data_IF_225107162614
#
_entry.id   IF_225107162614
#
_cell.length_a   1.000
_cell.length_b   1.000
_cell.length_c   1.000
_cell.angle_alpha   90.00
_cell.angle_beta   90.00
_cell.angle_gamma   90.00
#
_symmetry.space_group_name_H-M   'P 1'
#
loop_
_entity.id
_entity.type
_entity.pdbx_description
1 polymer ?
#
# COMPACT_ATOMS: atom_id res chain seq x y z
N UNK A 1 -21.10 -5.12 3.00
CA UNK A 1 -21.16 -5.72 1.62
C UNK A 1 -21.15 -5.61 0.64
N UNK A 2 -22.08 -4.32 0.42
CA UNK A 2 -22.49 -3.64 -1.01
C UNK A 2 -21.20 -3.12 -1.54
N UNK A 3 -20.57 -2.32 -0.67
CA UNK A 3 -19.49 -1.55 -1.32
C UNK A 3 -18.60 -2.04 -2.20
N UNK A 4 -18.21 -3.73 -1.69
CA UNK A 4 -17.21 -4.80 -2.06
C UNK A 4 -18.15 -5.23 -3.25
N UNK A 5 -19.23 -5.27 -3.60
CA UNK A 5 -19.91 -6.09 -5.10
C UNK A 5 -20.06 -4.69 -5.77
N UNK A 6 -20.32 -3.56 -5.42
CA UNK A 6 -20.25 -2.39 -6.22
C UNK A 6 -18.78 -2.25 -6.83
N UNK A 7 -17.45 -2.61 -6.16
CA UNK A 7 -16.60 -2.71 -6.86
C UNK A 7 -16.19 -3.80 -8.00
N UNK A 8 -17.02 -4.54 -7.81
CA UNK A 8 -16.73 -6.34 -8.77
C UNK A 8 -17.96 -5.78 -9.82
N UNK A 9 -18.95 -5.09 -9.54
CA UNK A 9 -19.91 -5.19 -10.47
C UNK A 9 -19.50 -3.34 -11.57
N UNK A 10 -19.09 -2.67 -10.96
CA UNK A 10 -18.82 -1.66 -11.92
C UNK A 10 -17.21 -1.49 -12.85
N UNK A 11 -17.09 -1.13 -13.71
CA UNK A 11 -16.20 -1.74 -14.77
C UNK A 11 -15.61 -0.61 -14.86
N UNK A 12 -13.89 -0.93 -14.55
CA UNK A 12 -12.43 0.82 -14.78
C UNK A 12 -13.03 1.78 -13.90
N UNK A 13 -13.03 2.60 -13.38
CA UNK A 13 -12.74 3.62 -12.13
C UNK A 13 -14.15 3.49 -12.03
N UNK A 14 -14.05 3.59 -10.48
CA UNK A 14 -15.17 3.97 -9.95
C UNK A 14 -15.35 5.62 -8.81
N UNK A 15 -16.52 6.04 -9.16
CA UNK A 15 -16.93 6.86 -8.62
C UNK A 15 -18.30 6.58 -7.49
N UNK A 16 -18.35 7.87 -6.63
CA UNK A 16 -19.42 7.90 -5.32
C UNK A 16 -20.81 7.93 -6.19
N UNK A 17 -20.84 8.68 -7.46
CA UNK A 17 -21.90 8.75 -8.47
C UNK A 17 -22.42 7.69 -8.89
N UNK A 18 -21.64 6.91 -9.75
CA UNK A 18 -21.25 5.68 -9.91
C UNK A 18 -22.15 4.13 -9.02
N UNK A 19 -21.63 4.75 -7.97
CA UNK A 19 -21.94 3.64 -6.90
C UNK A 19 -23.61 3.87 -5.95
N UNK A 20 -23.78 5.65 -5.97
CA UNK A 20 -25.55 5.59 -5.63
C UNK A 20 -26.73 5.34 -6.67
N UNK A 21 -25.18 5.23 -8.10
CA UNK A 21 -26.28 4.61 -9.73
C UNK A 21 -26.34 3.24 -9.60
N UNK A 22 -25.54 2.50 -9.23
CA UNK A 22 -25.40 0.91 -9.02
C UNK A 22 -26.20 -0.24 -7.91
N UNK A 23 -25.86 0.99 -6.84
CA UNK A 23 -26.09 0.73 -5.25
C UNK A 23 -27.49 1.34 -4.91
N UNK A 24 -27.96 0.60 -3.46
CA UNK A 24 -29.20 0.72 -3.01
C UNK A 24 -29.12 2.13 -2.13
N UNK A 25 -28.11 2.94 -1.71
CA UNK A 25 -28.16 3.88 -1.50
C UNK A 25 -27.65 5.32 -2.31
N UNK A 26 -27.83 6.36 -1.44
CA UNK A 26 -27.69 7.66 -2.41
C UNK A 26 -26.08 7.94 -2.67
N UNK A 27 -25.16 8.77 -3.30
CA UNK A 27 -23.73 9.05 -3.54
C UNK A 27 -23.19 9.60 -2.02
N UNK A 28 -24.20 10.52 -1.62
CA UNK A 28 -23.44 10.93 -0.31
C UNK A 28 -23.08 9.68 0.96
N UNK A 29 -23.99 8.86 0.76
CA UNK A 29 -24.06 7.69 1.61
C UNK A 29 -22.92 7.12 1.69
N UNK A 30 -22.39 7.03 0.10
CA UNK A 30 -21.02 6.29 0.10
C UNK A 30 -19.93 7.24 0.22
N UNK A 31 -19.99 8.23 -0.17
CA UNK A 31 -19.16 8.99 0.11
C UNK A 31 -18.59 9.67 1.41
N UNK A 32 -19.56 9.00 2.71
CA UNK A 32 -19.45 9.51 3.60
C UNK A 32 -19.02 8.24 4.75
N UNK A 33 -19.33 7.07 3.71
CA UNK A 33 -19.13 5.84 4.55
C UNK A 33 -17.03 5.68 4.53
N UNK A 34 -16.73 6.23 3.18
CA UNK A 34 -15.35 6.41 3.04
C UNK A 34 -14.56 7.48 3.98
N UNK A 35 -15.44 8.46 4.63
CA UNK A 35 -15.01 9.40 5.56
C UNK A 35 -15.34 8.84 6.86
N UNK A 36 -15.60 7.79 6.80
CA UNK A 36 -15.73 7.55 8.77
C UNK A 36 -14.30 7.28 9.18
N UNK A 37 -14.86 7.20 10.72
CA UNK A 37 -13.38 6.92 11.54
C UNK A 37 -12.71 6.16 11.11
N UNK A 38 -11.66 5.79 11.29
CA UNK A 38 -10.73 4.47 11.37
C UNK A 38 -11.82 3.34 11.90
N UNK A 39 -11.95 3.54 13.52
CA UNK A 39 -12.91 2.85 14.23
C UNK A 39 -14.29 1.90 13.15
N UNK A 40 -14.87 2.71 12.24
CA UNK A 40 -16.15 2.27 11.57
C UNK A 40 -15.51 2.29 9.97
N UNK A 41 -14.63 2.30 9.36
CA UNK A 41 -14.30 2.10 8.05
C UNK A 41 -14.09 0.32 8.36
N UNK A 42 -13.88 0.24 7.28
CA UNK A 42 -13.61 -1.69 6.79
C UNK A 42 -12.19 -1.75 6.59
N UNK A 43 -11.45 -2.33 7.86
CA UNK A 43 -10.54 -2.90 8.02
C UNK A 43 -9.95 -3.86 6.78
N UNK A 44 -9.66 -3.06 5.59
CA UNK A 44 -9.25 -3.56 4.51
C UNK A 44 -7.50 -4.26 4.20
N UNK A 45 -7.15 -3.83 5.57
CA UNK A 45 -5.52 -5.08 5.71
C UNK A 45 -6.16 -6.63 6.08
N UNK A 46 -6.76 -6.48 7.17
CA UNK A 46 -7.62 -7.88 8.06
C UNK A 46 -8.31 -8.63 6.83
N UNK A 47 -9.20 -7.99 6.38
CA UNK A 47 -9.64 -8.14 5.23
C UNK A 47 -9.39 -9.06 3.91
N UNK A 48 -7.99 -8.12 3.24
CA UNK A 48 -7.69 -8.83 1.81
C UNK A 48 -6.59 -9.91 2.59
N UNK A 49 -5.73 -9.88 3.89
CA UNK A 49 -5.10 -11.08 5.04
C UNK A 49 -5.84 -12.19 4.87
N UNK A 50 -7.45 -12.41 5.12
CA UNK A 50 -7.98 -13.40 4.96
C UNK A 50 -8.57 -13.79 3.74
N UNK A 51 -8.23 -12.78 2.54
CA UNK A 51 -8.80 -13.65 1.48
C UNK A 51 -7.41 -14.12 0.88
N UNK A 52 -6.52 -13.65 1.35
CA UNK A 52 -5.10 -14.22 0.71
C UNK A 52 -5.03 -15.99 1.47
N UNK A 53 -5.25 -15.93 2.63
CA UNK A 53 -5.44 -17.16 3.28
C UNK A 53 -6.33 -17.78 2.66
N UNK A 54 -7.53 -17.55 2.63
CA UNK A 54 -8.16 -18.73 1.96
C UNK A 54 -7.94 -19.05 0.82
N UNK A 55 -6.91 -18.07 -0.20
CA UNK A 55 -6.44 -18.31 -1.51
C UNK A 55 -4.92 -19.21 -1.57
N UNK A 56 -4.03 -18.72 -0.85
CA UNK A 56 -3.08 -19.86 -0.46
C UNK A 56 -3.03 -20.94 0.07
N UNK A 57 -3.74 -20.57 1.38
CA UNK A 57 -4.31 -22.03 2.08
C UNK A 57 -3.74 -21.19 3.46
N UNK A 58 -3.42 -22.16 4.31
CA UNK A 58 -3.25 -22.00 6.22
C UNK A 58 -1.74 -21.83 6.14
N UNK A 59 -0.94 -22.41 5.42
CA UNK A 59 0.10 -22.11 5.66
C UNK A 59 0.90 -22.29 4.25
N UNK A 60 1.89 -21.63 4.21
CA UNK A 60 2.77 -21.41 3.08
C UNK A 60 4.46 -20.51 3.39
N UNK A 61 5.14 -20.63 2.16
CA UNK A 61 6.48 -20.02 2.55
C UNK A 61 5.95 -18.51 2.17
N UNK A 62 5.72 -18.07 2.67
CA UNK A 62 5.23 -16.40 2.83
C UNK A 62 6.47 -15.64 3.05
N UNK A 63 6.43 -13.89 2.30
CA UNK A 63 7.39 -12.79 2.73
C UNK A 63 6.14 -11.95 2.44
N UNK A 64 6.62 -10.76 2.89
CA UNK A 64 6.17 -9.17 2.86
C UNK A 64 6.33 -8.46 1.33
N UNK A 65 6.11 -8.45 0.00
CA UNK A 65 6.41 -7.75 -0.87
C UNK A 65 6.23 -6.01 -0.75
N UNK A 66 7.04 -5.07 -1.00
CA UNK A 66 6.92 -3.87 -0.62
C UNK A 66 7.16 -3.27 -1.96
N UNK A 67 6.21 -2.24 -2.63
CA UNK A 67 6.39 -1.25 -3.76
C UNK A 67 6.05 -0.25 -3.83
N UNK A 68 6.85 1.49 -3.87
CA UNK A 68 6.53 2.29 -3.81
C UNK A 68 5.67 2.29 -5.63
N UNK A 69 4.90 2.89 -5.49
CA UNK A 69 4.35 2.94 -7.08
C UNK A 69 3.65 4.33 -7.32
N UNK A 70 3.86 4.87 -8.29
CA UNK A 70 3.85 5.97 -9.12
C UNK A 70 1.75 5.89 -9.46
N UNK A 71 1.13 7.35 -9.45
CA UNK A 71 -0.08 7.16 -9.78
C UNK A 71 -0.22 8.84 -10.05
N UNK A 72 -0.09 8.55 -11.69
CA UNK A 72 -0.53 10.07 -12.59
C UNK A 72 -2.06 10.59 -11.72
N UNK A 73 -1.58 12.09 -11.10
CA UNK A 73 -3.10 12.82 -10.92
C UNK A 73 -2.77 14.05 -11.44
N UNK A 74 -4.12 14.54 -11.82
CA UNK A 74 -3.76 16.32 -12.29
C UNK A 74 -4.43 16.98 -11.25
N UNK A 75 -4.27 18.55 -11.04
CA UNK A 75 -4.50 19.38 -9.97
C UNK A 75 -3.66 19.43 -8.67
N UNK A 76 -4.55 20.36 -7.96
CA UNK A 76 -3.54 20.70 -6.53
C UNK A 76 -4.33 20.16 -5.36
N UNK A 77 -5.27 19.51 -5.40
CA UNK A 77 -6.63 19.74 -4.76
C UNK A 77 -6.39 18.28 -4.21
N UNK A 78 -6.03 17.39 -4.40
CA UNK A 78 -5.64 15.99 -3.63
C UNK A 78 -5.20 16.05 -2.21
N UNK A 79 -4.69 15.98 -1.05
CA UNK A 79 -4.16 15.52 -0.24
C UNK A 79 -2.73 14.91 -1.15
N UNK A 80 -1.63 15.27 -0.07
CA UNK A 80 -0.44 14.38 -0.79
C UNK A 80 0.36 14.33 -2.31
N UNK A 81 -0.62 15.19 -3.13
CA UNK A 81 -0.05 15.97 -4.80
C UNK A 81 1.92 15.88 -4.02
N UNK A 82 2.38 15.66 -5.08
CA UNK A 82 3.82 16.03 -5.11
C UNK A 82 4.50 15.46 -6.21
N UNK A 83 5.98 15.50 -6.29
CA UNK A 83 7.01 14.92 -7.36
C UNK A 83 7.32 13.39 -7.02
N UNK A 84 6.68 12.53 -7.50
CA UNK A 84 7.25 11.02 -7.42
C UNK A 84 8.46 10.49 -8.54
N UNK A 85 9.43 9.38 -8.36
CA UNK A 85 9.42 8.80 -9.61
C UNK A 85 8.43 7.79 -10.27
N UNK A 86 8.51 8.14 -11.48
CA UNK A 86 7.40 7.19 -12.42
C UNK A 86 8.30 6.59 -13.07
N UNK A 87 8.78 5.00 -13.05
CA UNK A 87 9.07 3.75 -14.00
C UNK A 87 8.92 3.77 -14.76
N UNK A 88 7.59 3.75 -15.47
CA UNK A 88 7.12 4.04 -16.73
C UNK A 88 7.85 5.19 -17.70
N UNK A 89 7.81 6.27 -17.36
CA UNK A 89 8.35 7.53 -17.84
C UNK A 89 10.32 7.97 -17.52
N UNK A 90 11.13 7.10 -16.48
CA UNK A 90 12.00 6.92 -16.40
C UNK A 90 12.41 8.31 -15.64
N UNK A 91 11.56 9.48 -15.02
CA UNK A 91 11.52 10.84 -14.70
C UNK A 91 10.58 10.26 -13.28
N UNK A 92 11.25 11.91 -12.70
CA UNK A 92 10.05 12.59 -11.61
C UNK A 92 8.87 13.49 -11.88
N UNK A 93 8.06 12.74 -11.80
CA UNK A 93 6.25 13.53 -12.66
C UNK A 93 5.52 13.66 -11.13
N UNK A 94 4.53 14.66 -11.40
CA UNK A 94 3.70 15.28 -10.72
C UNK A 94 2.78 14.27 -10.45
N UNK A 95 2.40 13.95 -9.14
CA UNK A 95 1.11 12.98 -9.14
C UNK A 95 1.40 12.42 -7.63
N UNK A 96 0.90 11.29 -7.64
CA UNK A 96 0.74 10.87 -6.08
C UNK A 96 1.73 9.36 -6.05
N UNK A 97 1.86 8.67 -4.85
CA UNK A 97 2.53 7.78 -4.87
C UNK A 97 1.85 6.61 -3.71
N UNK A 98 2.05 5.40 -4.23
CA UNK A 98 1.53 4.75 -3.29
C UNK A 98 2.60 3.63 -2.76
N UNK A 99 2.23 3.31 -1.52
CA UNK A 99 3.39 2.43 -0.80
C UNK A 99 2.71 0.88 -1.03
N UNK A 100 2.02 -0.13 -2.04
CA UNK A 100 2.20 -1.13 -1.94
C UNK A 100 2.55 -2.14 -1.01
N UNK A 101 1.88 -3.45 -0.10
CA UNK A 101 1.79 -4.55 0.25
C UNK A 101 1.49 -5.07 -0.58
N UNK A 102 1.90 -7.03 -0.40
CA UNK A 102 1.71 -7.64 -1.13
C UNK A 102 2.31 -8.86 0.01
N UNK A 103 1.54 -10.27 -0.26
CA UNK A 103 1.83 -11.36 0.44
C UNK A 103 1.97 -12.37 -0.87
N UNK A 104 3.49 -12.44 -1.03
CA UNK A 104 4.16 -13.32 -1.77
C UNK A 104 3.95 -14.72 -1.40
N UNK A 105 3.38 -15.64 -1.96
CA UNK A 105 3.44 -17.31 -1.81
C UNK A 105 4.54 -17.71 -2.38
N UNK A 106 5.81 -18.03 -2.33
CA UNK A 106 6.85 -18.87 -2.83
C UNK A 106 6.22 -20.11 -3.60
N UNK A 107 5.70 -21.04 -2.96
CA UNK A 107 5.03 -22.51 -3.69
C UNK A 107 4.26 -21.39 -5.07
N UNK A 108 3.53 -20.95 -4.45
CA UNK A 108 2.21 -20.86 -5.82
C UNK A 108 2.63 -19.87 -6.57
N UNK A 109 4.03 -19.26 -6.63
CA UNK A 109 4.57 -17.92 -7.55
C UNK A 109 4.15 -17.19 -7.50
N UNK A 110 2.88 -16.88 -6.54
CA UNK A 110 1.95 -15.42 -7.09
C UNK A 110 1.90 -14.20 -5.63
N UNK A 111 1.09 -13.57 -6.02
CA UNK A 111 1.38 -12.59 -4.85
C UNK A 111 -0.21 -11.51 -4.81
N UNK A 112 -0.58 -11.72 -3.71
CA UNK A 112 -1.66 -10.26 -3.59
C UNK A 112 -1.93 -9.29 -2.45
N UNK A 113 -2.20 -8.29 -3.09
CA UNK A 113 -2.40 -7.24 -2.50
C UNK A 113 -3.03 -7.08 -0.66
N UNK A 114 -2.30 -6.51 -0.23
CA UNK A 114 -2.99 -6.61 1.32
C UNK A 114 -3.10 -4.61 1.18
N UNK A 115 -2.49 -4.29 1.13
CA UNK A 115 -2.60 -3.26 1.25
C UNK A 115 -2.17 -1.87 0.51
N UNK A 116 -2.44 -0.95 0.23
CA UNK A 116 -2.10 0.57 -0.57
C UNK A 116 -1.74 1.74 0.41
N UNK A 117 -0.79 1.74 0.50
CA UNK A 117 -0.35 3.24 1.43
C UNK A 117 -0.03 4.69 1.01
N UNK A 118 -1.01 5.79 0.65
CA UNK A 118 -0.64 6.61 0.21
C UNK A 118 0.54 7.68 0.99
N UNK A 119 1.57 7.88 0.22
CA UNK A 119 2.99 8.65 0.31
C UNK A 119 2.64 9.69 0.52
N UNK A 120 3.28 10.45 1.72
CA UNK A 120 3.38 11.88 1.76
C UNK A 120 4.36 12.78 0.86
N UNK A 121 3.90 14.00 0.38
CA UNK A 121 4.65 14.58 -0.44
C UNK A 121 5.90 14.81 0.58
N UNK A 122 7.00 15.00 -0.60
CA UNK A 122 8.61 15.16 -0.09
C UNK A 122 8.55 16.92 0.79
N UNK A 123 7.59 17.67 0.87
CA UNK A 123 7.37 18.66 1.48
C UNK A 123 6.81 18.57 2.86
N UNK A 124 6.04 17.85 2.59
CA UNK A 124 5.33 17.09 3.77
C UNK A 124 6.39 16.82 4.83
N UNK A 125 7.09 15.80 4.17
CA UNK A 125 8.14 15.00 4.91
C UNK A 125 9.28 16.15 5.57
N UNK A 126 9.78 17.21 4.35
CA UNK A 126 10.75 17.71 4.81
C UNK A 126 10.23 18.51 6.08
N UNK A 127 8.94 19.36 5.88
CA UNK A 127 8.44 20.05 7.12
C UNK A 127 8.32 18.95 8.76
N UNK A 128 8.37 17.63 8.53
CA UNK A 128 8.53 16.56 9.51
C UNK A 128 10.07 16.27 9.68
N UNK A 129 10.83 16.95 9.27
CA UNK A 129 12.37 16.43 9.60
C UNK A 129 12.32 14.98 9.28
N UNK A 130 11.58 14.33 8.39
CA UNK A 130 11.86 13.31 8.07
C UNK A 130 11.93 13.03 6.26
N UNK A 131 12.37 11.76 5.68
CA UNK A 131 12.97 11.03 4.98
C UNK A 131 11.76 10.44 4.52
N UNK A 132 12.65 10.27 3.04
CA UNK A 132 10.82 8.93 2.68
C UNK A 132 11.29 7.47 2.86
N UNK A 133 12.88 7.30 3.01
CA UNK A 133 12.74 5.90 3.92
C UNK A 133 12.06 5.89 5.11
N UNK A 134 12.23 7.02 6.06
CA UNK A 134 11.61 7.18 7.16
C UNK A 134 9.89 7.18 7.52
N UNK A 135 9.71 7.52 6.45
CA UNK A 135 8.43 7.38 5.91
C UNK A 135 7.89 5.61 5.87
N UNK A 136 8.58 5.11 4.85
CA UNK A 136 8.55 3.47 4.42
C UNK A 136 8.50 2.35 5.55
N UNK A 137 9.55 2.59 6.67
CA UNK A 137 9.77 2.21 7.81
C UNK A 137 8.50 2.56 8.73
N UNK A 138 7.88 3.80 8.33
CA UNK A 138 6.66 4.26 9.41
C UNK A 138 5.45 3.49 9.08
N UNK A 139 5.47 3.45 7.77
CA UNK A 139 4.45 2.35 7.07
C UNK A 139 4.35 1.36 7.58
N UNK A 140 5.30 0.06 7.41
CA UNK A 140 5.73 -1.12 7.90
C UNK A 140 5.73 -0.89 9.41
N UNK A 141 5.81 -0.77 10.18
CA UNK A 141 5.97 -0.37 11.42
C UNK A 141 4.16 0.25 11.98
N UNK A 142 3.21 1.09 11.27
CA UNK A 142 2.36 0.91 11.55
C UNK A 142 1.03 -0.52 11.41
N UNK A 143 1.88 -1.36 10.18
CA UNK A 143 1.40 -2.47 10.22
C UNK A 143 1.93 -3.69 10.61
N UNK A 144 2.66 -3.77 11.52
CA UNK A 144 3.79 -5.05 11.87
C UNK A 144 2.99 -6.25 12.12
N UNK A 145 1.94 -5.47 13.51
CA UNK A 145 1.27 -6.79 14.46
C UNK A 145 0.54 -7.51 13.19
N UNK A 146 -0.18 -7.20 12.06
CA UNK A 146 -0.60 -7.72 11.25
C UNK A 146 0.64 -8.53 10.07
N UNK A 147 1.53 -8.07 9.97
CA UNK A 147 2.47 -8.58 8.67
C UNK A 147 3.49 -9.45 9.45
N UNK A 148 3.65 -9.12 10.68
CA UNK A 148 4.00 -10.38 11.44
C UNK A 148 3.80 -11.71 11.72
N UNK A 149 2.02 -11.42 11.84
CA UNK A 149 2.03 -13.06 11.65
C UNK A 149 1.59 -13.89 10.37
N UNK A 150 2.00 -13.03 9.57
CA UNK A 150 2.22 -13.28 8.14
C UNK A 150 3.65 -14.07 7.27
N UNK A 151 4.77 -13.19 8.29
CA UNK A 151 5.97 -13.59 7.70
C UNK A 151 7.07 -12.56 8.34
N UNK A 152 8.06 -12.88 8.66
CA UNK A 152 9.29 -11.75 8.93
C UNK A 152 10.00 -11.30 7.98
N UNK A 153 9.46 -11.85 6.78
CA UNK A 153 10.58 -11.63 5.31
C UNK A 153 9.68 -10.25 4.80
N UNK A 154 11.12 -9.32 4.36
CA UNK A 154 10.38 -8.08 3.39
C UNK A 154 11.13 -8.60 2.19
N UNK A 155 10.63 -8.34 1.24
CA UNK A 155 11.01 -8.26 -0.07
C UNK A 155 10.73 -7.30 -0.84
N UNK A 156 12.17 -6.25 -1.62
CA UNK A 156 12.03 -4.98 -1.74
C UNK A 156 12.70 -4.85 -2.71
N UNK A 157 12.49 -3.98 -3.82
CA UNK A 157 13.64 -3.50 -4.64
C UNK A 157 15.30 -3.31 -4.29
N UNK A 158 16.28 -2.69 -5.06
CA UNK A 158 17.32 -2.31 -4.42
C UNK A 158 17.56 -0.85 -3.90
N UNK A 159 16.33 -0.05 -4.67
CA UNK A 159 16.28 1.08 -3.44
C UNK A 159 16.14 1.47 -2.19
N UNK A 160 15.43 -0.19 -1.60
CA UNK A 160 16.03 0.02 -0.16
C UNK A 160 16.48 -0.82 0.59
N UNK A 161 17.83 -1.30 -0.12
CA UNK A 161 18.81 -2.00 0.49
C UNK A 161 19.85 -0.82 0.69
N UNK A 162 19.52 0.02 1.68
CA UNK A 162 20.18 0.92 2.39
C UNK A 162 20.31 -0.02 4.16
N UNK A 163 21.42 1.12 5.00
CA UNK A 163 21.90 0.33 6.20
C UNK A 163 20.60 1.14 7.23
N UNK A 164 20.50 2.30 6.64
CA UNK A 164 19.12 3.01 7.72
C UNK A 164 17.97 2.71 7.20
N UNK A 165 17.42 1.74 5.86
CA UNK A 165 16.19 1.01 6.03
C UNK A 165 16.11 -0.34 6.29
N UNK A 166 17.50 -0.96 6.10
CA UNK A 166 17.75 -2.80 6.53
C UNK A 166 17.44 -2.40 8.48
N UNK A 167 18.22 -1.49 9.17
CA UNK A 167 18.15 -1.67 10.61
C UNK A 167 16.99 -1.01 11.07
N UNK A 168 16.27 0.13 9.99
CA UNK A 168 14.62 0.62 10.58
C UNK A 168 13.73 -0.72 10.77
N UNK A 169 13.99 -1.42 9.49
CA UNK A 169 12.54 -2.76 9.55
C UNK A 169 13.53 -3.42 10.74
N UNK A 170 14.51 -4.26 11.06
CA UNK A 170 15.18 -4.87 11.76
C UNK A 170 14.46 -5.05 13.12
N UNK A 171 14.70 -3.35 13.39
CA UNK A 171 14.01 -2.98 14.99
C UNK A 171 12.39 -3.16 14.71
N UNK A 172 11.75 -3.40 14.15
CA UNK A 172 10.65 -3.95 13.80
C UNK A 172 9.97 -5.65 13.65
N UNK A 173 11.44 -6.11 13.61
CA UNK A 173 11.19 -7.95 13.57
C UNK A 173 11.30 -7.99 12.29
N UNK A 174 11.41 -7.16 11.17
CA UNK A 174 12.05 -8.19 9.61
C UNK A 174 13.53 -8.44 9.30
N UNK A 175 13.57 -9.09 8.27
CA UNK A 175 14.70 -8.76 7.93
C UNK A 175 14.20 -8.79 6.60
N UNK A 176 14.90 -7.83 5.96
CA UNK A 176 14.85 -7.82 4.14
C UNK A 176 15.60 -8.38 3.38
N UNK A 177 14.93 -9.08 2.21
CA UNK A 177 15.77 -9.65 0.66
C UNK A 177 15.45 -8.70 -0.53
N UNK A 178 16.78 -8.28 -0.32
CA UNK A 178 16.67 -7.19 -1.63
C UNK A 178 17.67 -7.44 -2.94
N UNK A 179 17.81 -6.46 -3.69
CA UNK A 179 19.16 -7.23 -4.75
C UNK A 179 19.69 -5.52 -4.08
N UNK A 180 21.11 -5.95 -4.14
CA UNK A 180 22.06 -4.33 -4.13
C UNK A 180 21.60 -3.57 -5.37
N UNK A 181 22.34 -2.55 -4.65
CA UNK A 181 22.23 -1.51 -6.05
C UNK A 181 23.92 -1.58 -6.36
N UNK A 182 23.34 -1.30 -7.65
CA UNK A 182 24.78 -1.17 -8.84
C UNK A 182 25.88 -1.10 -8.71
N UNK A 183 25.92 0.02 -7.48
CA UNK A 183 27.30 0.52 -6.99
C UNK A 183 27.31 0.30 -5.65
N UNK A 184 27.52 -0.98 -4.99
CA UNK A 184 27.43 -1.52 -3.52
C UNK A 184 28.90 -1.41 -3.66
#
# INVERSE_FOLDING_TARGET
IEVIILFMVIPRKINFTQMGRYGSHVEQTYRNAFGLKKSKSIDWLKLNVSLAKRFFGKQGRWAIAIDPSYISKAGKKTPHIGRFWSGCAQSVKHGLEIMGIGLIDIDAKDCMMLKAHQSLSNKELSLRNKTMVDFYIGVIKRYRKELLKLSTLIVADAYFSTSTFVNGIKKEGFSLISRFRDNA
#
